data_IF_808828096209
#
_entry.id   IF_808828096209
#
_cell.length_a   1.000
_cell.length_b   1.000
_cell.length_c   1.000
_cell.angle_alpha   90.00
_cell.angle_beta   90.00
_cell.angle_gamma   90.00
#
_symmetry.space_group_name_H-M   'P 1'
#
loop_
_entity.id
_entity.type
_entity.pdbx_description
1 polymer ?
#
# COMPACT_ATOMS: atom_id res chain seq x y z
N UNK A 1 72.22 29.61 19.07
CA UNK A 1 71.67 31.25 19.38
C UNK A 1 69.58 31.02 19.40
N UNK A 2 69.60 30.11 20.15
CA UNK A 2 69.42 30.84 21.45
C UNK A 2 68.70 32.32 21.58
N UNK A 3 67.75 33.08 22.01
CA UNK A 3 66.80 31.98 23.40
C UNK A 3 65.34 33.20 22.94
N UNK A 4 64.18 32.86 24.02
CA UNK A 4 63.61 33.62 24.68
C UNK A 4 62.21 33.70 24.48
N UNK A 5 61.53 32.69 25.31
CA UNK A 5 60.07 32.86 25.61
C UNK A 5 59.91 33.93 26.47
N UNK A 6 59.16 34.50 27.13
CA UNK A 6 58.18 34.34 27.90
C UNK A 6 57.03 34.22 28.38
N UNK A 7 57.00 33.85 29.86
CA UNK A 7 55.27 32.99 30.64
C UNK A 7 55.01 33.98 31.10
N UNK A 8 53.51 34.82 30.68
CA UNK A 8 52.62 35.56 31.49
C UNK A 8 51.47 35.32 32.05
N UNK A 9 51.39 34.42 33.38
CA UNK A 9 49.97 34.10 33.72
C UNK A 9 49.03 35.40 33.80
N UNK A 10 48.15 35.47 32.75
CA UNK A 10 46.75 36.74 33.19
C UNK A 10 45.18 36.09 33.36
N UNK A 11 45.00 35.87 34.17
CA UNK A 11 43.56 35.40 34.13
C UNK A 11 42.44 36.67 33.47
N UNK A 12 41.71 36.10 32.19
CA UNK A 12 40.91 36.89 31.86
C UNK A 12 39.78 36.46 32.26
N UNK A 13 38.70 37.67 32.88
CA UNK A 13 37.32 37.67 33.21
C UNK A 13 36.99 37.03 31.84
N UNK A 14 35.43 36.62 31.38
CA UNK A 14 34.94 36.94 30.40
C UNK A 14 34.55 37.91 30.06
N UNK A 15 34.33 38.79 29.14
CA UNK A 15 34.03 40.20 28.81
C UNK A 15 32.33 39.69 28.05
N UNK A 16 32.11 40.51 28.91
CA UNK A 16 30.46 41.08 28.50
C UNK A 16 30.60 41.33 27.11
N UNK A 17 30.12 40.81 26.15
CA UNK A 17 29.33 41.33 24.81
C UNK A 17 28.53 42.59 25.03
N UNK A 18 28.84 43.99 25.02
CA UNK A 18 28.17 45.07 25.01
C UNK A 18 27.22 44.89 23.73
N UNK A 19 26.01 45.02 23.24
CA UNK A 19 26.22 45.74 21.73
C UNK A 19 26.28 47.34 21.51
N UNK A 20 27.35 48.51 21.25
CA UNK A 20 26.71 49.41 21.29
C UNK A 20 26.54 49.73 19.47
N UNK A 21 24.99 50.63 19.77
CA UNK A 21 25.12 51.36 18.32
C UNK A 21 24.91 52.53 18.63
N UNK A 22 25.69 53.59 17.29
CA UNK A 22 25.91 54.57 17.37
C UNK A 22 24.53 55.51 17.51
N UNK A 23 24.63 55.55 18.68
CA UNK A 23 23.91 57.07 19.45
C UNK A 23 23.66 57.36 21.07
N UNK A 24 24.79 57.12 22.04
CA UNK A 24 25.01 57.75 23.19
C UNK A 24 23.41 57.09 23.82
N UNK A 25 22.55 56.41 24.45
CA UNK A 25 22.08 56.53 25.07
C UNK A 25 21.74 55.47 25.65
N UNK A 26 22.27 55.41 26.89
CA UNK A 26 22.03 53.75 27.84
C UNK A 26 20.66 53.76 28.21
N UNK A 27 19.81 52.83 28.13
CA UNK A 27 18.80 52.19 28.28
C UNK A 27 19.18 50.96 29.60
N UNK A 28 18.55 51.53 30.68
CA UNK A 28 18.73 50.28 31.57
C UNK A 28 17.28 49.58 31.08
N UNK A 29 17.20 48.49 30.46
CA UNK A 29 16.45 47.27 30.43
C UNK A 29 16.44 46.19 32.05
N UNK A 30 15.45 46.46 32.58
CA UNK A 30 15.14 45.80 33.91
C UNK A 30 13.96 44.30 33.01
N UNK A 31 14.22 43.42 33.67
CA UNK A 31 13.90 42.20 32.93
C UNK A 31 12.33 41.96 33.45
N UNK A 32 11.47 42.72 32.66
CA UNK A 32 10.38 41.95 33.54
C UNK A 32 10.05 40.41 32.71
N UNK A 33 9.86 40.13 34.30
CA UNK A 33 9.39 38.88 34.30
C UNK A 33 8.24 38.54 33.24
N UNK A 34 8.84 37.50 32.74
CA UNK A 34 7.48 36.77 31.27
C UNK A 34 6.39 36.54 32.33
N UNK A 35 5.43 36.55 32.45
CA UNK A 35 3.88 35.92 33.00
C UNK A 35 4.38 33.86 32.19
N UNK A 36 5.05 33.47 33.38
CA UNK A 36 4.76 32.16 33.61
C UNK A 36 3.23 31.93 32.66
N UNK A 37 2.95 31.11 31.75
CA UNK A 37 1.62 30.63 30.87
C UNK A 37 1.13 29.51 31.69
N UNK A 38 0.25 29.66 33.17
CA UNK A 38 0.03 28.31 33.98
C UNK A 38 -0.78 27.49 33.21
N UNK A 39 -1.68 27.91 32.19
CA UNK A 39 -2.12 26.84 31.40
C UNK A 39 -1.50 25.94 30.40
N UNK A 40 -2.09 24.56 31.03
CA UNK A 40 -1.31 23.19 30.39
C UNK A 40 -1.51 23.56 28.90
N UNK A 41 0.18 23.16 28.26
CA UNK A 41 0.32 23.22 27.03
C UNK A 41 -0.80 23.00 26.27
N UNK A 42 -1.59 23.69 25.15
CA UNK A 42 -2.65 23.28 24.38
C UNK A 42 -2.26 22.17 23.96
N UNK A 43 -1.50 21.02 23.69
CA UNK A 43 -1.51 20.08 23.25
C UNK A 43 -2.08 18.93 24.54
N UNK A 44 -1.83 19.18 25.91
CA UNK A 44 -2.62 18.72 26.58
C UNK A 44 -3.78 18.54 26.67
N UNK A 45 -4.24 19.81 26.98
CA UNK A 45 -5.95 19.69 26.57
C UNK A 45 -6.47 19.47 25.35
N UNK A 46 -5.81 19.34 23.97
CA UNK A 46 -6.30 18.68 22.82
C UNK A 46 -6.39 17.02 23.28
N UNK A 47 -5.41 16.26 23.79
CA UNK A 47 -5.18 15.06 24.33
C UNK A 47 -6.10 14.71 25.19
N UNK A 48 -6.63 15.60 26.14
CA UNK A 48 -7.91 15.26 27.60
C UNK A 48 -9.13 15.07 26.54
N UNK A 49 -9.24 16.09 25.47
CA UNK A 49 -10.49 16.14 24.43
C UNK A 49 -10.83 15.30 23.84
N UNK A 50 -9.72 14.50 23.42
CA UNK A 50 -9.85 13.36 22.48
C UNK A 50 -10.73 12.00 23.41
N UNK A 51 -11.81 11.75 22.18
CA UNK A 51 -12.72 10.18 22.43
C UNK A 51 -11.76 8.88 22.10
N UNK A 52 -10.40 9.24 23.17
CA UNK A 52 -9.54 7.76 22.55
C UNK A 52 -9.56 7.01 24.07
N UNK A 53 -8.39 5.82 23.75
CA UNK A 53 -7.92 4.98 24.61
C UNK A 53 -6.74 5.24 24.48
N UNK A 54 -5.97 4.71 25.55
CA UNK A 54 -4.81 4.10 25.10
C UNK A 54 -4.22 2.29 24.46
N UNK A 55 -3.66 1.98 23.76
CA UNK A 55 -2.86 0.77 23.29
C UNK A 55 -2.52 0.26 24.92
N UNK A 56 -3.39 -0.70 25.40
CA UNK A 56 -2.84 -1.71 26.31
C UNK A 56 -1.94 -2.88 25.81
N UNK A 57 -0.94 -2.47 26.12
CA UNK A 57 0.29 -3.90 25.76
C UNK A 57 0.09 -4.73 24.55
N UNK A 58 0.70 -5.05 23.47
CA UNK A 58 0.41 -5.43 22.39
C UNK A 58 1.39 -7.03 23.14
N UNK A 59 0.78 -8.21 23.42
CA UNK A 59 1.37 -9.53 24.06
C UNK A 59 3.25 -9.20 23.39
N UNK A 60 4.18 -9.54 24.74
CA UNK A 60 5.87 -9.16 23.99
C UNK A 60 6.09 -10.36 22.70
N UNK A 61 6.48 -8.91 21.87
CA UNK A 61 7.16 -9.32 20.79
C UNK A 61 8.89 -9.67 21.16
N UNK A 62 9.09 -11.26 21.44
CA UNK A 62 10.02 -11.89 22.13
C UNK A 62 10.68 -13.37 21.25
N UNK A 63 10.46 -13.33 20.17
CA UNK A 63 10.83 -14.67 19.53
C UNK A 63 11.57 -14.35 18.14
N UNK A 64 12.65 -14.12 18.11
CA UNK A 64 13.18 -14.26 16.32
C UNK A 64 13.13 -15.56 15.64
N UNK A 65 11.82 -15.51 15.74
CA UNK A 65 11.34 -16.97 14.62
C UNK A 65 10.39 -16.33 13.53
N UNK A 66 10.87 -16.46 12.53
CA UNK A 66 10.26 -16.07 10.93
C UNK A 66 8.79 -16.08 11.02
N UNK A 67 8.51 -14.95 10.91
CA UNK A 67 6.95 -15.17 11.43
C UNK A 67 5.78 -16.50 11.15
N UNK A 68 5.35 -16.95 12.91
CA UNK A 68 4.59 -18.00 12.65
C UNK A 68 3.44 -17.56 12.42
N UNK A 69 3.04 -17.88 10.90
CA UNK A 69 1.27 -18.14 10.23
C UNK A 69 0.11 -18.37 11.29
N UNK A 70 -0.10 -17.21 11.87
CA UNK A 70 -1.23 -17.61 12.92
C UNK A 70 -2.07 -18.16 12.04
N UNK A 71 -2.72 -19.16 11.90
CA UNK A 71 -3.49 -20.29 11.30
C UNK A 71 -5.06 -19.57 12.09
N UNK A 72 -5.36 -18.02 11.94
CA UNK A 72 -6.43 -18.29 12.33
C UNK A 72 -7.85 -18.60 11.74
N UNK A 73 -8.19 -19.75 11.99
CA UNK A 73 -9.51 -20.68 11.94
C UNK A 73 -10.99 -19.81 11.12
N UNK A 74 -10.63 -19.02 10.15
CA UNK A 74 -11.61 -18.03 9.56
C UNK A 74 -12.67 -18.71 9.41
N UNK A 75 -14.06 -18.99 9.45
CA UNK A 75 -14.91 -19.41 9.19
C UNK A 75 -15.55 -18.32 7.95
N UNK A 76 -15.07 -18.22 6.73
CA UNK A 76 -15.55 -17.28 5.36
C UNK A 76 -16.26 -17.71 4.20
N UNK A 77 -16.63 -18.89 4.02
CA UNK A 77 -17.20 -19.36 3.32
C UNK A 77 -18.61 -19.91 3.36
N UNK A 78 -19.45 -19.56 2.30
CA UNK A 78 -20.86 -19.47 1.62
C UNK A 78 -20.94 -21.42 2.06
N UNK A 79 -22.27 -21.60 2.18
CA UNK A 79 -22.54 -23.43 2.31
C UNK A 79 -21.84 -24.39 0.97
N UNK A 80 -22.01 -23.26 -0.52
CA UNK A 80 -22.00 -23.52 -1.57
C UNK A 80 -20.35 -23.78 -1.94
N UNK A 81 -19.56 -23.61 -0.79
CA UNK A 81 -17.55 -23.27 -0.79
C UNK A 81 -17.47 -21.65 -1.29
N UNK A 82 -18.31 -21.11 -1.80
CA UNK A 82 -17.93 -19.67 -2.55
C UNK A 82 -17.75 -19.01 -1.21
N UNK A 83 -16.81 -17.94 -1.62
CA UNK A 83 -16.17 -17.00 -0.78
C UNK A 83 -16.93 -15.52 -0.68
N UNK A 84 -18.10 -14.80 0.19
CA UNK A 84 -17.94 -13.25 -0.56
C UNK A 84 -16.97 -11.65 0.15
N UNK A 85 -16.41 -11.73 -0.55
CA UNK A 85 -15.45 -10.54 0.14
C UNK A 85 -15.61 -9.19 -0.86
N UNK A 86 -15.86 -8.25 0.21
CA UNK A 86 -15.28 -7.15 -0.05
C UNK A 86 -14.26 -6.29 -0.12
N UNK A 87 -13.44 -6.40 -1.74
CA UNK A 87 -12.40 -5.82 -1.81
C UNK A 87 -12.34 -4.28 -1.83
N UNK A 88 -10.79 -4.40 -2.08
CA UNK A 88 -10.93 -2.38 -1.20
C UNK A 88 -9.34 -1.95 -1.96
N UNK A 89 -7.98 -3.00 -2.10
CA UNK A 89 -7.09 -2.36 -3.05
C UNK A 89 -6.39 -3.70 -3.49
N UNK A 90 -5.47 -3.92 -4.54
CA UNK A 90 -5.21 -4.31 -5.10
C UNK A 90 -3.33 -4.52 -5.66
N UNK A 91 -2.25 -5.65 -5.96
CA UNK A 91 -1.31 -6.10 -6.28
C UNK A 91 -0.93 -7.16 -7.09
N UNK A 92 -0.32 -6.16 -7.90
CA UNK A 92 0.33 -7.03 -9.38
C UNK A 92 2.12 -7.57 -8.74
N UNK A 93 2.12 -8.88 -8.17
CA UNK A 93 3.32 -9.25 -7.84
C UNK A 93 3.33 -10.81 -8.16
N UNK A 94 4.85 -11.07 -9.34
CA UNK A 94 5.03 -12.62 -9.85
C UNK A 94 3.86 -12.84 -10.67
N UNK A 95 3.54 -12.50 -11.56
CA UNK A 95 2.14 -12.85 -12.77
C UNK A 95 1.05 -13.08 -11.96
N UNK A 96 1.02 -12.64 -11.02
CA UNK A 96 -0.21 -13.06 -9.89
C UNK A 96 -1.17 -11.20 -9.56
N UNK A 97 -2.69 -11.74 -9.18
CA UNK A 97 -3.17 -10.33 -8.98
C UNK A 97 -3.86 -10.63 -7.91
N UNK A 98 -3.39 -9.67 -6.59
CA UNK A 98 -3.36 -10.01 -5.31
C UNK A 98 -4.68 -9.06 -5.37
N UNK A 99 -5.74 -9.59 -4.59
CA UNK A 99 -6.88 -8.64 -4.07
C UNK A 99 -6.84 -8.37 -2.25
N UNK A 100 -6.89 -7.26 -1.67
CA UNK A 100 -6.86 -7.31 -0.28
C UNK A 100 -8.10 -6.69 0.19
N UNK A 101 -9.03 -7.38 0.81
CA UNK A 101 -10.15 -6.76 1.34
C UNK A 101 -10.80 -7.40 3.05
N UNK A 102 -12.13 -7.38 2.73
CA UNK A 102 -12.65 -7.88 4.11
C UNK A 102 -13.65 -8.92 3.70
N UNK A 103 -13.36 -9.62 4.86
CA UNK A 103 -14.39 -11.13 4.73
C UNK A 103 -15.01 -11.19 5.79
N UNK A 104 -16.25 -11.82 6.24
CA UNK A 104 -17.02 -12.12 7.30
C UNK A 104 -16.41 -13.16 8.13
N UNK A 105 -16.10 -13.22 8.96
CA UNK A 105 -15.86 -14.38 9.66
C UNK A 105 -17.20 -14.85 10.70
N UNK A 106 -17.99 -15.87 10.16
CA UNK A 106 -19.05 -16.77 10.09
C UNK A 106 -19.28 -17.28 11.80
N UNK A 107 -17.85 -17.68 12.57
CA UNK A 107 -17.89 -18.71 13.20
C UNK A 107 -18.10 -17.89 14.48
N UNK A 108 -17.11 -15.97 14.35
CA UNK A 108 -17.24 -15.88 15.38
C UNK A 108 -18.32 -13.72 15.48
N UNK A 109 -19.28 -14.59 14.26
CA UNK A 109 -20.74 -13.16 14.12
C UNK A 109 -21.38 -14.00 14.91
N UNK A 110 -22.44 -13.07 15.42
CA UNK A 110 -23.86 -13.46 15.81
C UNK A 110 -24.69 -12.54 15.38
N UNK A 111 -26.20 -12.85 15.36
CA UNK A 111 -27.37 -12.28 15.00
C UNK A 111 -27.20 -10.46 15.25
N UNK A 112 -26.45 -10.12 16.38
CA UNK A 112 -26.02 -8.76 16.59
C UNK A 112 -24.96 -7.88 15.55
N UNK A 113 -23.98 -8.71 15.93
CA UNK A 113 -22.43 -8.49 15.80
C UNK A 113 -21.93 -9.23 14.83
N UNK A 114 -21.62 -8.51 13.51
CA UNK A 114 -20.52 -9.52 12.58
C UNK A 114 -19.24 -8.94 12.82
N UNK A 115 -18.34 -10.01 12.61
CA UNK A 115 -17.20 -10.04 13.03
C UNK A 115 -16.66 -9.73 11.32
N UNK A 116 -15.65 -8.94 11.36
CA UNK A 116 -15.32 -8.68 9.93
C UNK A 116 -13.34 -9.26 10.54
N UNK A 117 -12.66 -9.72 9.35
CA UNK A 117 -11.63 -10.25 9.11
C UNK A 117 -10.87 -9.37 7.94
N UNK A 118 -9.38 -9.40 7.89
CA UNK A 118 -8.61 -8.94 5.82
C UNK A 118 -8.92 -10.65 5.83
N UNK A 119 -8.59 -10.27 4.59
CA UNK A 119 -8.70 -11.36 3.83
C UNK A 119 -7.48 -11.04 2.31
N UNK A 120 -6.81 -11.52 1.83
CA UNK A 120 -6.07 -11.71 0.67
C UNK A 120 -6.30 -12.96 -0.22
N UNK A 121 -6.77 -12.40 -1.70
CA UNK A 121 -7.21 -13.53 -2.19
C UNK A 121 -6.19 -13.17 -3.69
N UNK A 122 -4.93 -14.59 -3.79
CA UNK A 122 -4.09 -14.49 -4.97
C UNK A 122 -4.99 -15.25 -6.27
N UNK A 123 -5.01 -14.47 -7.10
CA UNK A 123 -5.66 -14.87 -8.12
C UNK A 123 -5.11 -14.85 -9.45
N UNK A 124 -5.02 -16.40 -9.69
CA UNK A 124 -3.58 -17.12 -11.04
C UNK A 124 -4.52 -16.99 -12.55
N UNK A 125 -4.04 -17.16 -13.21
CA UNK A 125 -4.35 -17.81 -14.53
C UNK A 125 -4.63 -16.49 -14.91
N UNK A 126 -4.70 -15.67 -15.03
CA UNK A 126 -4.80 -14.05 -15.49
C UNK A 126 -3.93 -14.51 -17.26
N UNK A 127 -4.16 -14.45 -18.31
CA UNK A 127 -3.76 -14.18 -19.58
C UNK A 127 -3.80 -12.25 -19.98
N UNK A 128 -2.96 -12.40 -20.38
CA UNK A 128 -2.53 -11.12 -21.73
C UNK A 128 -3.44 -11.21 -22.51
N UNK A 129 -4.09 -10.44 -23.20
CA UNK A 129 -5.23 -10.08 -24.16
C UNK A 129 -4.58 -8.97 -25.56
N UNK A 130 -3.86 -9.75 -26.35
CA UNK A 130 -3.71 -8.86 -27.49
C UNK A 130 -4.88 -9.02 -28.89
N UNK A 131 -4.18 -8.08 -29.66
CA UNK A 131 -5.05 -7.89 -30.75
C UNK A 131 -3.86 -7.54 -32.29
N UNK A 132 -4.13 -8.56 -32.51
CA UNK A 132 -2.83 -8.31 -33.98
C UNK A 132 -3.53 -7.82 -35.42
N UNK A 133 -3.44 -6.71 -35.95
CA UNK A 133 -3.98 -5.98 -37.00
C UNK A 133 -3.27 -6.71 -38.28
N UNK A 134 -3.77 -7.30 -38.94
CA UNK A 134 -3.33 -7.66 -40.27
C UNK A 134 -3.41 -6.44 -41.44
N UNK A 135 -2.16 -6.89 -41.87
CA UNK A 135 -2.13 -5.69 -43.27
C UNK A 135 -3.06 -5.85 -44.21
N UNK A 136 -2.65 -4.67 -44.98
CA UNK A 136 -4.28 -4.74 -46.16
C UNK A 136 -3.15 -5.69 -47.31
N UNK A 137 -1.65 -5.24 -47.28
CA UNK A 137 -0.81 -5.94 -48.43
C UNK A 137 0.46 -6.13 -47.49
N UNK A 138 1.30 -7.31 -47.54
CA UNK A 138 2.39 -8.08 -47.26
C UNK A 138 3.64 -7.50 -47.27
N UNK A 139 4.26 -7.09 -46.40
CA UNK A 139 5.67 -6.41 -46.69
C UNK A 139 7.17 -7.69 -46.76
N UNK A 140 7.48 -6.98 -47.99
CA UNK A 140 8.56 -7.80 -48.17
C UNK A 140 9.77 -6.90 -48.81
N UNK A 141 10.97 -7.03 -47.98
CA UNK A 141 12.21 -6.37 -48.10
C UNK A 141 11.92 -4.67 -47.73
N UNK A 142 10.96 -4.15 -46.85
CA UNK A 142 10.45 -3.13 -46.20
C UNK A 142 9.72 -2.83 -47.42
N UNK A 143 9.53 -3.08 -48.48
CA UNK A 143 8.47 -2.50 -49.26
C UNK A 143 6.98 -3.28 -49.37
N UNK A 144 6.03 -2.69 -49.69
CA UNK A 144 4.61 -3.82 -49.94
C UNK A 144 4.47 -3.93 -51.09
N UNK A 145 3.82 -5.36 -51.06
CA UNK A 145 3.07 -5.90 -52.11
C UNK A 145 2.25 -5.77 -52.97
N UNK A 146 1.33 -6.40 -53.67
CA UNK A 146 0.27 -6.20 -54.31
C UNK A 146 -0.51 -7.05 -53.32
N UNK A 147 -0.03 -8.01 -52.98
CA UNK A 147 -0.28 -9.86 -51.96
C UNK A 147 -1.45 -9.13 -50.39
N UNK A 148 -2.35 -9.57 -50.33
CA UNK A 148 -2.65 -9.53 -48.95
C UNK A 148 -2.16 -10.50 -48.54
N UNK A 149 -1.94 -10.35 -47.30
CA UNK A 149 -2.08 -12.11 -46.18
C UNK A 149 -3.12 -12.62 -45.94
N UNK A 150 -2.99 -13.95 -46.29
CA UNK A 150 -4.48 -14.54 -45.04
C UNK A 150 -4.16 -14.72 -44.00
N UNK A 151 -4.76 -15.47 -43.52
CA UNK A 151 -5.11 -15.15 -41.59
C UNK A 151 -3.83 -16.38 -41.16
N UNK A 152 -3.74 -17.55 -41.83
CA UNK A 152 -3.02 -18.87 -41.86
C UNK A 152 -1.35 -18.14 -42.08
N UNK A 153 -0.99 -16.69 -42.63
CA UNK A 153 0.21 -16.35 -43.17
C UNK A 153 0.31 -15.62 -41.69
N UNK A 154 -0.77 -14.81 -41.14
CA UNK A 154 -0.12 -14.32 -40.10
C UNK A 154 -0.42 -14.76 -38.87
N UNK A 155 -1.33 -15.66 -39.20
CA UNK A 155 -0.81 -16.76 -37.30
C UNK A 155 0.72 -17.68 -37.68
N UNK A 156 0.87 -17.93 -38.95
CA UNK A 156 2.64 -18.16 -39.11
C UNK A 156 3.42 -17.85 -38.57
N UNK A 157 3.50 -16.19 -39.07
CA UNK A 157 4.07 -15.23 -38.89
C UNK A 157 4.97 -14.93 -37.39
N UNK A 158 2.80 -14.79 -36.61
CA UNK A 158 2.94 -14.25 -35.16
C UNK A 158 3.01 -15.80 -34.49
N UNK A 159 3.39 -16.97 -34.87
CA UNK A 159 3.95 -18.43 -34.04
C UNK A 159 5.14 -18.28 -34.08
N UNK A 160 5.86 -18.09 -35.10
CA UNK A 160 7.52 -17.75 -34.86
C UNK A 160 7.70 -16.88 -34.63
N UNK A 161 7.36 -15.81 -34.63
CA UNK A 161 8.06 -14.58 -33.56
C UNK A 161 7.67 -14.68 -32.17
N UNK A 162 6.62 -14.99 -31.79
CA UNK A 162 5.86 -15.64 -30.32
C UNK A 162 7.37 -16.43 -29.62
N UNK A 163 7.85 -17.12 -30.71
CA UNK A 163 8.54 -18.84 -30.10
C UNK A 163 10.51 -17.96 -29.67
N UNK A 164 10.70 -16.50 -30.81
CA UNK A 164 11.75 -15.92 -30.79
C UNK A 164 11.54 -15.21 -29.65
N UNK A 165 10.53 -14.75 -29.00
CA UNK A 165 10.29 -13.98 -27.60
C UNK A 165 10.17 -14.80 -26.18
N UNK A 166 10.35 -16.20 -26.81
CA UNK A 166 10.25 -17.38 -25.57
C UNK A 166 8.64 -17.27 -24.70
N UNK A 167 7.89 -17.33 -25.45
CA UNK A 167 6.45 -17.44 -25.21
C UNK A 167 5.64 -18.69 -25.77
N UNK A 168 5.72 -19.75 -24.83
CA UNK A 168 5.41 -21.41 -25.11
C UNK A 168 4.14 -21.52 -24.90
N UNK A 169 2.74 -21.26 -24.36
CA UNK A 169 1.58 -21.61 -24.41
C UNK A 169 0.88 -20.03 -24.69
N UNK A 170 0.15 -20.04 -25.84
CA UNK A 170 -0.64 -18.96 -26.67
C UNK A 170 -1.77 -19.54 -27.23
N UNK A 171 -2.63 -19.20 -27.17
CA UNK A 171 -4.05 -19.26 -28.03
C UNK A 171 -4.40 -18.02 -28.89
N UNK A 172 -4.65 -18.42 -30.03
CA UNK A 172 -5.52 -17.25 -30.55
C UNK A 172 -6.48 -17.97 -31.79
N UNK A 173 -7.20 -16.67 -31.78
CA UNK A 173 -8.21 -16.58 -33.03
C UNK A 173 -8.86 -15.52 -33.39
N UNK A 174 -9.20 -15.36 -35.00
CA UNK A 174 -9.55 -14.02 -35.43
C UNK A 174 -10.91 -14.16 -35.03
N UNK A 175 -11.32 -12.44 -34.95
CA UNK A 175 -12.44 -11.58 -34.61
C UNK A 175 -12.62 -10.65 -35.29
N UNK A 176 -14.08 -10.25 -35.39
CA UNK A 176 -14.34 -8.89 -35.54
C UNK A 176 -13.89 -7.76 -34.60
N UNK A 177 -13.50 -6.55 -34.76
CA UNK A 177 -13.38 -5.55 -33.57
C UNK A 177 -13.26 -4.07 -34.24
N UNK A 178 -14.35 -2.81 -33.66
CA UNK A 178 -14.33 -2.02 -33.60
C UNK A 178 -13.10 -0.93 -32.88
N UNK A 179 -12.35 -0.11 -33.90
CA UNK A 179 -11.40 1.10 -33.15
C UNK A 179 -12.22 2.33 -33.46
N UNK A 180 -11.84 3.18 -32.84
CA UNK A 180 -12.27 4.18 -32.78
C UNK A 180 -11.07 5.50 -32.29
N UNK A 181 -10.18 5.46 -32.04
CA UNK A 181 -9.29 6.12 -31.22
C UNK A 181 -8.42 7.14 -32.37
N UNK A 182 -8.46 7.07 -33.31
CA UNK A 182 -7.71 7.79 -34.60
C UNK A 182 -6.38 7.80 -34.46
N UNK A 183 -5.63 6.53 -34.18
CA UNK A 183 -4.14 6.14 -34.57
C UNK A 183 -3.63 6.07 -35.73
N UNK A 184 -3.01 6.60 -36.43
CA UNK A 184 -2.39 6.32 -37.96
C UNK A 184 -2.34 5.25 -38.31
N UNK A 185 -2.89 4.58 -39.13
CA UNK A 185 -2.47 2.78 -39.85
C UNK A 185 -3.54 1.99 -39.36
N UNK A 186 -4.37 2.34 -38.45
CA UNK A 186 -5.19 1.38 -37.75
C UNK A 186 -7.04 2.23 -38.62
N UNK A 187 -7.40 1.02 -39.29
CA UNK A 187 -8.58 1.07 -39.85
C UNK A 187 -9.92 1.60 -38.33
N UNK A 188 -10.65 2.85 -39.19
CA UNK A 188 -12.01 3.46 -38.51
C UNK A 188 -12.88 2.23 -38.00
N UNK A 189 -13.86 2.07 -37.96
CA UNK A 189 -14.62 0.79 -37.56
C UNK A 189 -14.58 -0.29 -37.04
N UNK A 190 -15.12 -1.21 -37.75
CA UNK A 190 -15.19 -2.75 -37.65
C UNK A 190 -13.65 -3.06 -38.31
N UNK A 191 -12.85 -4.10 -37.86
CA UNK A 191 -11.90 -4.57 -39.12
C UNK A 191 -12.36 -5.97 -38.63
N UNK A 192 -11.38 -7.07 -39.29
CA UNK A 192 -11.15 -8.34 -38.44
C UNK A 192 -8.89 -8.19 -37.85
N UNK A 193 -9.29 -8.86 -36.74
CA UNK A 193 -8.29 -8.76 -35.69
C UNK A 193 -8.27 -10.34 -35.55
N UNK A 194 -6.79 -10.72 -35.36
CA UNK A 194 -6.31 -11.90 -34.42
C UNK A 194 -6.04 -11.18 -33.06
N UNK A 195 -6.87 -12.11 -32.27
CA UNK A 195 -7.02 -11.53 -30.88
C UNK A 195 -5.88 -12.87 -30.39
N UNK A 196 -5.13 -13.13 -29.35
CA UNK A 196 -3.87 -13.59 -29.15
C UNK A 196 -3.91 -13.33 -27.25
N UNK A 197 -4.20 -14.73 -26.98
CA UNK A 197 -4.04 -14.76 -25.39
C UNK A 197 -2.87 -15.73 -24.75
N UNK A 198 -1.77 -15.26 -23.89
CA UNK A 198 -1.32 -16.04 -23.37
C UNK A 198 -0.78 -15.40 -21.58
N UNK A 199 0.06 -16.14 -21.21
CA UNK A 199 -0.22 -15.75 -19.56
C UNK A 199 1.07 -15.14 -19.03
N UNK A 200 0.79 -14.21 -18.05
CA UNK A 200 1.33 -13.09 -17.61
C UNK A 200 2.89 -13.68 -16.81
N UNK A 201 3.11 -14.68 -16.98
CA UNK A 201 3.89 -15.56 -16.74
C UNK A 201 5.36 -15.46 -17.76
N UNK A 202 4.51 -15.29 -19.05
CA UNK A 202 5.55 -15.35 -20.06
C UNK A 202 6.23 -13.71 -20.63
N UNK A 203 7.23 -13.71 -21.27
CA UNK A 203 7.80 -12.25 -21.87
C UNK A 203 6.72 -11.10 -22.68
N UNK A 204 6.85 -9.75 -22.13
CA UNK A 204 5.80 -9.29 -22.94
C UNK A 204 6.66 -8.52 -24.27
N UNK A 205 5.75 -9.00 -25.21
CA UNK A 205 6.18 -8.34 -26.10
C UNK A 205 6.28 -6.67 -26.35
N UNK A 206 7.22 -6.41 -27.66
CA UNK A 206 7.38 -5.05 -27.52
C UNK A 206 6.12 -4.38 -28.11
N UNK A 207 6.12 -2.70 -27.80
CA UNK A 207 5.03 -1.55 -28.53
C UNK A 207 4.45 -1.73 -29.41
N UNK A 208 5.77 -1.55 -30.66
CA UNK A 208 6.30 -1.32 -31.75
C UNK A 208 6.20 -1.98 -32.48
N UNK A 209 5.88 -3.67 -32.40
CA UNK A 209 6.38 -4.91 -32.90
C UNK A 209 4.83 -4.89 -33.98
N UNK A 210 5.82 -5.40 -34.86
CA UNK A 210 4.99 -5.16 -36.28
C UNK A 210 6.01 -6.25 -37.47
N UNK A 211 5.09 -6.93 -37.99
CA UNK A 211 5.89 -8.22 -39.03
C UNK A 211 5.42 -7.83 -40.78
N UNK A 212 5.61 -8.73 -41.37
CA UNK A 212 5.34 -8.49 -42.88
C UNK A 212 4.20 -9.13 -42.89
N UNK A 213 2.91 -9.45 -42.30
CA UNK A 213 1.54 -9.75 -42.72
C UNK A 213 1.25 -9.42 -41.46
N UNK A 214 1.40 -8.23 -40.33
CA UNK A 214 0.85 -7.61 -39.35
C UNK A 214 1.11 -6.12 -39.26
N UNK A 215 0.35 -5.45 -38.85
CA UNK A 215 0.82 -3.88 -38.98
C UNK A 215 1.39 -3.57 -37.83
N UNK A 216 0.49 -3.90 -36.43
CA UNK A 216 0.02 -3.42 -35.30
C UNK A 216 0.06 -4.69 -34.76
N UNK A 217 0.12 -4.31 -33.18
CA UNK A 217 -0.12 -5.21 -32.00
C UNK A 217 -0.36 -4.25 -30.63
N UNK A 218 -1.96 -4.43 -30.47
CA UNK A 218 -2.46 -3.45 -29.41
C UNK A 218 -2.40 -4.68 -28.18
N UNK A 219 -2.53 -4.06 -26.90
CA UNK A 219 -2.30 -4.74 -25.71
C UNK A 219 -1.53 -5.03 -25.41
N UNK A 220 -0.43 -5.35 -25.50
CA UNK A 220 1.04 -5.53 -24.92
C UNK A 220 1.34 -5.57 -23.54
N UNK A 221 1.02 -3.96 -23.39
CA UNK A 221 1.36 -3.66 -22.02
C UNK A 221 0.22 -3.30 -20.82
N UNK A 222 -1.08 -3.86 -21.22
CA UNK A 222 -2.30 -4.08 -20.46
C UNK A 222 -1.84 -4.37 -19.11
N UNK A 223 -2.61 -3.76 -18.06
CA UNK A 223 -2.05 -4.55 -16.79
C UNK A 223 -2.96 -5.97 -16.31
N UNK A 224 -2.36 -6.80 -15.71
CA UNK A 224 -2.92 -7.78 -15.37
C UNK A 224 -4.51 -7.27 -14.93
N UNK A 225 -4.45 -6.31 -14.12
CA UNK A 225 -5.83 -5.80 -12.84
C UNK A 225 -6.27 -5.06 -14.28
N UNK A 226 -6.01 -4.16 -14.65
CA UNK A 226 -7.32 -3.46 -16.08
C UNK A 226 -8.13 -4.85 -16.40
N UNK A 227 -7.02 -5.55 -17.30
CA UNK A 227 -7.70 -6.54 -17.58
C UNK A 227 -8.62 -7.60 -17.13
N UNK A 228 -8.47 -7.97 -15.63
CA UNK A 228 -9.35 -8.27 -14.79
C UNK A 228 -10.77 -7.99 -14.69
N UNK A 229 -10.66 -6.33 -14.21
CA UNK A 229 -11.85 -5.70 -14.01
C UNK A 229 -12.76 -5.52 -14.84
N UNK A 230 -12.36 -4.63 -16.04
CA UNK A 230 -12.84 -4.98 -17.55
C UNK A 230 -13.55 -6.16 -17.98
N UNK A 231 -12.65 -7.02 -17.90
CA UNK A 231 -13.61 -8.84 -18.50
C UNK A 231 -14.60 -9.39 -17.18
N UNK A 232 -14.14 -9.01 -16.28
CA UNK A 232 -15.61 -8.97 -14.74
C UNK A 232 -16.34 -8.01 -14.44
N UNK A 233 -16.32 -6.48 -15.44
CA UNK A 233 -16.94 -5.83 -14.97
C UNK A 233 -17.03 -5.04 -13.88
N UNK A 234 -16.10 -5.04 -13.01
CA UNK A 234 -15.96 -4.82 -11.52
C UNK A 234 -15.25 -3.02 -11.46
N UNK A 235 -16.57 -2.52 -10.88
CA UNK A 235 -16.60 -0.83 -11.40
C UNK A 235 -15.96 -0.25 -9.76
N UNK A 236 -14.78 -0.76 -9.29
CA UNK A 236 -14.18 -0.30 -8.00
C UNK A 236 -14.50 -0.86 -6.92
N UNK A 237 -14.11 -0.66 -5.27
CA UNK A 237 -14.75 -1.41 -4.32
C UNK A 237 -15.61 -1.94 -4.10
N UNK A 238 -15.95 -3.01 -4.41
CA UNK A 238 -17.34 -3.83 -3.67
C UNK A 238 -17.30 -5.04 -3.47
N UNK A 239 -18.46 -5.79 -3.07
CA UNK A 239 -18.37 -7.24 -3.31
C UNK A 239 -18.30 -8.04 -4.15
N UNK A 240 -17.68 -8.96 -3.72
CA UNK A 240 -17.25 -9.91 -5.03
C UNK A 240 -17.89 -11.59 -4.53
N UNK A 241 -18.71 -12.10 -5.37
CA UNK A 241 -18.50 -13.47 -5.09
C UNK A 241 -17.42 -14.13 -6.14
N UNK A 242 -16.61 -15.27 -4.80
CA UNK A 242 -15.44 -16.04 -5.84
C UNK A 242 -15.78 -17.57 -5.48
N UNK A 243 -16.08 -17.80 -6.75
CA UNK A 243 -16.18 -19.35 -6.96
C UNK A 243 -15.10 -20.35 -6.98
N UNK A 244 -15.00 -21.49 -6.55
CA UNK A 244 -13.95 -22.38 -6.85
C UNK A 244 -12.92 -22.03 -6.01
N UNK A 245 -12.63 -21.47 -4.97
CA UNK A 245 -11.66 -21.11 -4.51
C UNK A 245 -10.85 -21.92 -3.05
N UNK A 246 -9.71 -21.73 -2.62
CA UNK A 246 -8.91 -22.66 -2.18
C UNK A 246 -8.29 -21.71 -0.79
N UNK A 247 -9.02 -22.22 0.64
CA UNK A 247 -7.99 -21.46 1.35
C UNK A 247 -6.55 -22.02 1.45
N UNK A 248 -5.93 -21.25 1.85
CA UNK A 248 -4.01 -21.14 1.92
C UNK A 248 -4.01 -20.66 3.66
N UNK A 249 -2.63 -21.38 3.47
CA UNK A 249 -2.06 -21.07 4.87
C UNK A 249 -0.50 -21.11 4.21
N UNK A 250 0.01 -20.50 3.04
CA UNK A 250 1.24 -20.17 2.63
C UNK A 250 1.90 -19.29 2.35
N UNK A 251 1.19 -18.26 3.95
CA UNK A 251 1.71 -17.30 4.37
C UNK A 251 2.13 -15.51 2.98
N UNK A 252 1.44 -15.37 2.07
CA UNK A 252 1.62 -14.74 1.19
C UNK A 252 1.00 -13.62 1.33
N UNK A 253 0.56 -13.16 2.23
CA UNK A 253 0.10 -12.01 3.00
C UNK A 253 0.24 -11.97 4.65
N UNK A 254 0.33 -10.49 5.30
CA UNK A 254 -0.44 -10.57 6.86
C UNK A 254 -1.94 -10.58 7.06
N UNK A 255 -2.51 -10.91 5.96
CA UNK A 255 -3.85 -10.46 6.39
C UNK A 255 -4.68 -12.22 6.94
N UNK A 256 -5.80 -12.34 7.73
CA UNK A 256 -6.16 -13.27 8.42
C UNK A 256 -6.80 -14.50 7.91
N UNK A 257 -7.31 -14.05 6.47
CA UNK A 257 -7.31 -15.37 5.48
C UNK A 257 -6.79 -15.08 3.93
N UNK A 258 -6.09 -16.13 3.57
CA UNK A 258 -5.46 -16.23 2.60
C UNK A 258 -6.52 -17.26 1.65
N UNK A 259 -6.82 -16.68 0.26
CA UNK A 259 -7.36 -18.21 -0.65
C UNK A 259 -6.56 -17.65 -1.90
N UNK A 260 -6.75 -18.56 -2.64
CA UNK A 260 -6.07 -18.75 -3.75
C UNK A 260 -7.38 -19.32 -4.86
N UNK A 261 -7.51 -18.50 -6.23
CA UNK A 261 -8.52 -18.94 -7.26
C UNK A 261 -7.48 -19.12 -8.21
N UNK A 262 -7.76 -19.96 -9.41
CA UNK A 262 -6.92 -20.47 -10.60
C UNK A 262 -7.51 -19.94 -11.71
N UNK A 263 -8.79 -19.69 -11.70
CA UNK A 263 -9.18 -19.30 -13.17
C UNK A 263 -9.99 -17.67 -12.54
N UNK A 264 -9.49 -17.06 -13.30
CA UNK A 264 -9.95 -15.03 -13.01
C UNK A 264 -11.39 -15.21 -13.53
N UNK A 265 -12.56 -15.95 -14.22
CA UNK A 265 -13.66 -16.50 -14.48
C UNK A 265 -14.31 -16.70 -13.45
N UNK A 266 -14.08 -16.75 -12.11
CA UNK A 266 -15.05 -17.61 -11.02
C UNK A 266 -15.17 -16.17 -10.06
N UNK A 267 -14.14 -15.01 -9.95
CA UNK A 267 -14.11 -13.80 -9.59
C UNK A 267 -15.14 -12.74 -10.21
N UNK A 268 -16.23 -12.46 -9.43
CA UNK A 268 -17.32 -12.10 -10.18
C UNK A 268 -17.62 -10.80 -8.70
N UNK A 269 -18.22 -9.89 -9.55
CA UNK A 269 -19.28 -8.95 -8.52
C UNK A 269 -19.85 -10.00 -8.13
N UNK A 270 -20.79 -10.08 -6.86
CA UNK A 270 -22.00 -10.38 -6.21
C UNK A 270 -23.66 -9.62 -6.37
N UNK A 271 -24.41 -10.58 -6.66
CA UNK A 271 -25.47 -10.49 -7.54
C UNK A 271 -26.42 -9.03 -6.23
N UNK A 272 -26.95 -8.01 -7.43
CA UNK A 272 -27.40 -7.16 -6.53
C UNK A 272 -28.34 -7.78 -5.70
N UNK A 273 -29.10 -8.29 -6.01
CA UNK A 273 -30.17 -9.12 -4.95
C UNK A 273 -29.62 -9.59 -3.79
N UNK A 274 -28.52 -9.21 -3.34
CA UNK A 274 -28.05 -9.78 -2.10
C UNK A 274 -27.40 -8.69 -1.71
N UNK A 275 -28.15 -7.75 -1.02
CA UNK A 275 -28.13 -6.86 0.15
C UNK A 275 -26.51 -7.03 1.15
N UNK A 276 -25.46 -6.72 0.74
CA UNK A 276 -24.58 -6.63 1.89
C UNK A 276 -24.07 -5.04 1.81
N UNK A 277 -24.32 -4.61 3.39
CA UNK A 277 -23.31 -3.10 3.66
C UNK A 277 -22.44 -3.22 3.07
N UNK A 278 -21.55 -2.25 3.04
CA UNK A 278 -19.97 -1.95 3.03
C UNK A 278 -19.58 -2.18 4.16
N UNK A 279 -18.29 -3.05 4.55
CA UNK A 279 -17.30 -3.61 5.49
C UNK A 279 -17.02 -1.77 6.22
N UNK A 280 -17.03 -1.86 7.32
CA UNK A 280 -16.41 -1.28 8.37
C UNK A 280 -15.24 -1.75 8.43
N UNK A 281 -14.11 -0.43 8.09
CA UNK A 281 -12.87 -0.04 8.17
C UNK A 281 -11.70 0.36 9.10
N UNK A 282 -10.64 -0.02 9.13
CA UNK A 282 -9.48 0.45 10.17
C UNK A 282 -8.72 1.15 9.87
N UNK A 283 -9.08 2.28 9.77
CA UNK A 283 -8.41 3.52 9.39
C UNK A 283 -7.28 4.05 10.41
N UNK A 284 -6.26 4.59 10.19
CA UNK A 284 -4.96 4.61 10.72
C UNK A 284 -4.46 6.21 10.42
N UNK A 285 -4.27 7.04 11.07
CA UNK A 285 -3.34 8.49 11.08
C UNK A 285 -2.48 8.29 11.64
N UNK A 286 -1.10 8.39 11.01
CA UNK A 286 0.30 8.48 11.48
C UNK A 286 0.96 9.61 11.30
N UNK A 287 1.82 10.43 12.85
CA UNK A 287 2.46 11.22 12.63
C UNK A 287 3.58 10.80 13.28
N UNK A 288 4.89 11.62 12.21
CA UNK A 288 6.94 11.01 12.85
C UNK A 288 7.08 12.46 13.07
N UNK A 289 7.97 12.56 13.82
CA UNK A 289 8.84 13.78 14.19
C UNK A 289 10.44 12.77 14.22
N UNK A 290 11.25 13.58 13.09
CA UNK A 290 12.38 13.21 12.85
C UNK A 290 13.66 14.48 13.26
N UNK A 291 14.68 13.70 13.50
CA UNK A 291 15.91 14.81 13.13
C UNK A 291 17.59 14.42 12.72
N UNK A 292 18.31 15.33 12.19
CA UNK A 292 19.08 15.49 11.38
C UNK A 292 20.60 14.68 12.18
N UNK A 293 20.65 13.51 12.18
CA UNK A 293 22.06 13.35 12.61
C UNK A 293 23.18 13.64 11.71
N UNK A 294 23.71 14.84 12.14
CA UNK A 294 24.95 16.04 11.08
C UNK A 294 26.28 14.50 11.20
N UNK A 295 26.57 13.87 11.64
CA UNK A 295 28.02 13.08 11.98
C UNK A 295 27.75 12.34 11.29
N UNK A 296 26.39 11.33 11.31
CA UNK A 296 25.87 10.03 9.69
C UNK A 296 25.59 10.85 8.65
N UNK A 297 25.08 11.90 8.54
CA UNK A 297 24.41 12.40 7.29
C UNK A 297 23.17 11.83 7.26
N UNK A 298 22.23 11.46 8.18
CA UNK A 298 21.06 10.36 8.39
C UNK A 298 20.10 11.33 9.19
N UNK A 299 18.60 11.48 8.32
CA UNK A 299 17.65 11.11 8.85
C UNK A 299 16.91 10.56 10.27
N UNK A 300 16.65 10.30 11.38
CA UNK A 300 16.04 9.46 12.35
C UNK A 300 15.08 9.73 13.09
N UNK A 301 14.21 9.09 13.31
CA UNK A 301 12.86 8.83 13.62
C UNK A 301 13.03 9.35 15.30
N UNK A 302 12.49 10.18 15.85
CA UNK A 302 12.42 10.65 17.11
C UNK A 302 11.62 10.26 17.46
N UNK A 303 10.08 10.49 17.66
CA UNK A 303 8.62 9.75 17.78
C UNK A 303 7.64 9.66 16.47
N UNK A 304 6.78 8.68 17.30
CA UNK A 304 5.78 8.76 15.99
C UNK A 304 4.49 8.66 16.78
N UNK A 305 3.44 9.19 16.74
CA UNK A 305 1.99 8.59 17.23
C UNK A 305 1.36 8.40 15.92
N UNK A 306 0.34 7.29 16.43
CA UNK A 306 -0.85 7.00 15.83
C UNK A 306 -1.79 6.90 16.56
N UNK A 307 -3.03 7.32 15.70
CA UNK A 307 -4.49 7.26 15.48
C UNK A 307 -5.72 6.27 15.10
N UNK A 308 -5.44 5.34 15.70
CA UNK A 308 -6.25 4.22 14.72
C UNK A 308 -7.89 3.87 15.33
N UNK A 309 -9.10 4.07 14.15
CA UNK A 309 -10.46 4.05 14.37
C UNK A 309 -10.68 2.64 13.76
N UNK A 310 -10.85 1.56 15.38
CA UNK A 310 -11.55 0.18 14.32
C UNK A 310 -12.81 0.33 14.12
N UNK A 311 -13.00 -0.38 12.97
CA UNK A 311 -14.70 -0.71 12.94
C UNK A 311 -14.80 0.95 12.43
N UNK A 312 -14.62 1.48 11.32
CA UNK A 312 -15.15 2.92 10.92
C UNK A 312 -16.02 2.82 10.00
N UNK A 313 -16.96 3.41 10.26
CA UNK A 313 -18.06 3.12 8.62
C UNK A 313 -17.93 4.57 8.31
N UNK A 314 -17.94 4.19 6.93
CA UNK A 314 -17.25 5.52 6.08
C UNK A 314 -18.63 6.66 5.47
N UNK A 315 -19.71 5.88 5.73
CA UNK A 315 -20.91 6.15 6.15
C UNK A 315 -21.48 7.11 7.37
N UNK A 316 -20.23 7.45 8.53
CA UNK A 316 -20.79 7.67 9.58
C UNK A 316 -20.17 9.27 9.35
N UNK A 317 -21.36 10.17 9.42
CA UNK A 317 -21.05 11.75 8.91
C UNK A 317 -20.63 12.12 10.93
N UNK A 318 -20.22 11.61 11.88
CA UNK A 318 -19.25 11.97 12.80
C UNK A 318 -18.34 12.24 12.68
N UNK A 319 -18.04 13.43 13.29
CA UNK A 319 -16.31 13.98 13.31
C UNK A 319 -15.47 12.72 13.91
N UNK A 320 -13.88 12.56 13.15
CA UNK A 320 -12.98 11.93 13.69
C UNK A 320 -12.90 11.52 15.22
N UNK A 321 -13.35 13.11 15.50
CA UNK A 321 -12.46 13.70 17.13
C UNK A 321 -13.63 12.74 17.90
N UNK A 322 -14.91 12.76 17.69
CA UNK A 322 -15.96 12.20 18.34
C UNK A 322 -15.96 10.65 18.63
N UNK A 323 -15.37 10.07 17.62
CA UNK A 323 -15.72 9.28 17.05
C UNK A 323 -14.26 7.66 18.55
N UNK A 324 -14.72 6.99 18.55
CA UNK A 324 -13.87 6.11 19.54
C UNK A 324 -12.73 5.61 19.14
N UNK A 325 -11.59 6.15 18.96
CA UNK A 325 -10.44 5.63 18.89
C UNK A 325 -9.39 5.20 20.32
N UNK A 326 -7.60 4.75 19.59
CA UNK A 326 -7.17 4.30 20.17
C UNK A 326 -5.78 5.09 19.54
N UNK A 327 -4.90 5.47 20.55
CA UNK A 327 -3.74 6.48 20.44
C UNK A 327 -2.59 5.47 20.97
N UNK A 328 -1.91 5.44 20.02
CA UNK A 328 -0.25 4.78 20.40
C UNK A 328 0.87 5.75 19.94
N UNK A 329 1.28 6.36 21.14
CA UNK A 329 2.81 6.98 20.83
C UNK A 329 4.04 6.17 21.05
N UNK A 330 5.21 6.39 20.77
CA UNK A 330 6.24 5.68 20.94
C UNK A 330 7.12 7.04 20.88
N UNK A 331 8.10 6.84 21.97
CA UNK A 331 8.99 7.97 21.70
C UNK A 331 10.16 7.27 22.10
N UNK A 332 11.48 7.76 21.23
CA UNK A 332 13.01 7.40 21.88
C UNK A 332 14.02 8.43 21.98
N UNK A 333 14.68 8.17 23.41
CA UNK A 333 15.53 9.42 23.10
C UNK A 333 16.75 9.29 22.21
N UNK A 334 17.63 10.63 22.14
CA UNK A 334 18.88 10.64 21.10
C UNK A 334 20.31 10.23 22.36
N UNK A 335 19.40 10.92 23.37
CA UNK A 335 20.60 10.37 24.71
C UNK A 335 20.10 9.78 25.53
N UNK A 336 20.00 10.27 26.66
CA UNK A 336 18.78 9.99 28.00
C UNK A 336 17.85 10.51 28.11
N UNK A 337 16.60 9.74 28.20
CA UNK A 337 14.95 10.65 28.40
C UNK A 337 15.55 11.63 29.73
N UNK A 338 14.81 12.45 30.16
CA UNK A 338 14.88 13.09 31.29
C UNK A 338 14.19 12.56 32.75
N UNK A 339 15.25 12.97 33.31
CA UNK A 339 14.62 11.62 35.10
C UNK A 339 13.27 12.28 35.44
N UNK A 340 12.82 11.23 35.51
CA UNK A 340 11.60 11.23 36.29
C UNK A 340 10.50 10.83 34.80
N UNK A 341 10.88 11.12 33.73
CA UNK A 341 9.82 10.66 32.62
C UNK A 341 9.05 9.48 32.30
N UNK A 342 9.76 8.58 32.71
CA UNK A 342 8.85 7.17 32.71
C UNK A 342 8.03 6.76 33.94
N UNK A 343 8.66 7.34 34.97
CA UNK A 343 7.87 7.32 36.31
C UNK A 343 6.53 8.19 36.08
N UNK A 344 6.68 9.55 35.67
CA UNK A 344 5.41 10.12 35.04
C UNK A 344 4.66 9.83 34.24
N UNK A 345 4.93 8.81 32.62
CA UNK A 345 4.55 8.73 31.87
C UNK A 345 3.60 7.58 32.71
N UNK A 346 3.85 6.44 33.72
CA UNK A 346 3.20 6.20 34.48
C UNK A 346 2.09 5.76 35.36
N UNK A 347 2.48 7.14 36.04
CA UNK A 347 1.82 8.01 37.11
C UNK A 347 0.26 8.41 36.18
N UNK A 348 0.32 9.52 35.18
CA UNK A 348 -0.50 10.01 34.11
C UNK A 348 -1.02 8.85 33.33
N UNK A 349 -0.74 7.49 32.92
CA UNK A 349 -1.28 6.26 32.52
C UNK A 349 -1.33 7.57 31.22
N UNK A 350 -0.19 7.35 30.05
CA UNK A 350 -0.21 8.33 29.33
C UNK A 350 -0.47 7.14 28.05
N UNK A 351 -0.75 7.56 27.45
CA UNK A 351 -0.49 6.61 25.72
C UNK A 351 1.00 6.75 25.37
N UNK A 352 2.15 7.18 25.47
CA UNK A 352 3.19 7.55 25.46
C UNK A 352 4.10 6.24 25.87
N UNK A 353 5.04 5.13 24.79
CA UNK A 353 5.56 3.94 25.45
C UNK A 353 7.28 4.51 25.21
N UNK A 354 8.04 4.81 25.93
CA UNK A 354 9.56 4.83 25.95
C UNK A 354 9.91 3.81 25.03
N UNK A 355 10.87 4.17 23.96
CA UNK A 355 11.77 2.74 23.62
C UNK A 355 13.08 3.70 23.22
N UNK A 356 13.84 2.20 24.12
CA UNK A 356 15.27 2.79 23.79
C UNK A 356 16.63 2.92 22.97
N UNK A 357 15.92 2.66 21.23
CA UNK A 357 16.51 3.19 20.27
C UNK A 357 15.52 3.20 18.69
N UNK A 358 16.09 3.55 18.00
CA UNK A 358 15.11 3.60 16.97
C UNK A 358 14.66 2.35 16.06
N UNK A 359 15.27 1.39 16.44
CA UNK A 359 14.96 -0.13 16.05
C UNK A 359 14.07 -0.90 16.73
N UNK A 360 13.89 -0.08 17.89
CA UNK A 360 13.09 -0.77 18.69
C UNK A 360 11.47 0.17 18.64
N UNK A 361 11.71 1.49 18.36
CA UNK A 361 10.55 2.29 18.15
C UNK A 361 9.77 1.81 16.75
N UNK A 362 10.70 1.59 15.79
CA UNK A 362 10.01 1.26 14.62
C UNK A 362 9.53 -0.53 14.51
N UNK A 363 10.28 -1.26 15.28
CA UNK A 363 9.42 -2.61 15.60
C UNK A 363 8.10 -2.90 16.17
N UNK A 364 7.62 -1.58 17.33
CA UNK A 364 6.82 -1.50 17.86
C UNK A 364 5.62 -1.17 17.23
N UNK A 365 6.33 0.09 16.12
CA UNK A 365 4.98 0.70 15.42
C UNK A 365 4.11 -0.69 14.37
N UNK A 366 4.98 -1.04 13.73
CA UNK A 366 5.01 -2.09 12.78
C UNK A 366 4.15 -3.33 13.37
N UNK A 367 4.39 -3.29 14.83
CA UNK A 367 4.28 -4.18 15.43
C UNK A 367 2.64 -4.25 15.76
N UNK A 368 2.34 -2.70 16.19
CA UNK A 368 0.79 -2.62 16.28
C UNK A 368 -0.14 -2.49 14.62
N UNK A 369 0.44 -2.58 13.95
CA UNK A 369 -0.27 -2.12 12.75
C UNK A 369 -0.23 -3.97 12.50
N UNK A 370 0.42 -4.85 12.47
CA UNK A 370 0.03 -6.33 12.37
C UNK A 370 -0.66 -6.73 13.56
N UNK A 371 -0.56 -6.66 14.41
CA UNK A 371 -1.20 -6.74 16.03
C UNK A 371 -3.04 -7.01 15.74
N UNK A 372 -3.65 -8.60 15.78
CA UNK A 372 -4.77 -8.67 15.80
C UNK A 372 -5.49 -7.68 16.66
N UNK A 373 -6.68 -6.82 16.05
CA UNK A 373 -7.25 -6.07 16.72
C UNK A 373 -8.05 -5.98 18.06
N UNK A 374 -7.67 -5.11 19.16
CA UNK A 374 -7.62 -5.36 20.56
C UNK A 374 -8.91 -5.15 20.74
N UNK A 375 -9.19 -6.20 21.68
CA UNK A 375 -10.37 -6.46 22.41
C UNK A 375 -11.25 -5.26 23.09
#
# INVERSE_FOLDING_TARGET
MELDEPEGKGKSNPLKRVNVFPNGHTVKVEPKAEPTDTKPPAWLELHASLNASAVTEPETLGSDKPGAVVSHDVKALEEDGSLRMFWLDYLELDSRLYLVGKVIDKAQSTSKVTKWVSCCVAIEGIERNLFVLPRKYRMEFGHETDTAPTEDDVYDEFDRLRQKHGIKKWAAKFVPRNYAFGEPGIPEGESQWMKVVYGYDEPILPIDLSGATFSRVLGTNTSAFELFVLKRKIMGPCWLEIKECEPSNKGFSWCKLEVIVRDPKTVNPLSEDVNMGMPPLTVVSLAARTVMNHKENKREIVCASMRIWENANTEDSTSPEKQPSIVHTVVRPLGKLPVGFEAKIRAEKSAVKPMANEKMLLNNLLGTFMAPTMK
#
